data_IF_156246700724
#
_entry.id   IF_156246700724
#
_cell.length_a   1.000
_cell.length_b   1.000
_cell.length_c   1.000
_cell.angle_alpha   90.00
_cell.angle_beta   90.00
_cell.angle_gamma   90.00
#
_symmetry.space_group_name_H-M   'P 1'
#
loop_
_entity.id
_entity.type
_entity.pdbx_description
1 polymer ?
#
# COMPACT_ATOMS: atom_id res chain seq x y z
N UNK A 1 -5.89 3.32 2.57
CA UNK A 1 -6.60 2.65 3.23
C UNK A 1 -7.28 1.51 2.85
N UNK A 2 -7.23 0.67 2.08
CA UNK A 2 -7.50 -1.22 1.71
C UNK A 2 -6.27 -1.86 2.20
N UNK A 3 -5.22 -1.84 2.15
CA UNK A 3 -3.90 -2.42 2.15
C UNK A 3 -3.74 -2.62 3.42
N UNK A 4 -3.79 -1.07 4.45
CA UNK A 4 -3.48 -1.47 5.71
C UNK A 4 -4.39 -2.94 6.78
N UNK A 5 -5.49 -2.91 6.17
CA UNK A 5 -6.50 -3.99 6.68
C UNK A 5 -6.40 -5.05 5.94
N UNK A 6 -6.56 -5.25 4.44
CA UNK A 6 -6.95 -6.44 3.94
C UNK A 6 -4.96 -7.12 3.95
N UNK A 7 -4.13 -6.44 4.29
CA UNK A 7 -2.86 -7.37 4.34
C UNK A 7 -3.12 -8.31 5.32
N UNK A 8 -2.99 -7.69 7.02
CA UNK A 8 -3.46 -8.56 8.40
C UNK A 8 -4.69 -9.46 8.19
N UNK A 9 -5.86 -9.32 7.27
CA UNK A 9 -7.35 -9.80 7.22
C UNK A 9 -6.32 -11.15 6.43
N UNK A 10 -5.75 -10.96 5.43
CA UNK A 10 -5.71 -11.87 4.33
C UNK A 10 -4.52 -13.12 5.46
N UNK A 11 -3.51 -12.52 6.07
CA UNK A 11 -2.74 -13.41 6.73
C UNK A 11 -3.06 -13.75 7.46
N UNK A 12 -4.37 -13.28 8.56
CA UNK A 12 -5.04 -13.95 9.83
C UNK A 12 -6.05 -14.77 9.34
N UNK A 13 -6.78 -14.66 8.19
CA UNK A 13 -7.77 -15.47 7.63
C UNK A 13 -7.80 -16.38 6.66
N UNK A 14 -6.97 -16.07 6.38
CA UNK A 14 -6.74 -17.07 4.72
C UNK A 14 -5.09 -17.34 4.88
N UNK A 15 -4.49 -17.47 5.69
CA UNK A 15 -3.09 -18.29 6.24
C UNK A 15 -1.90 -17.94 5.26
N UNK A 16 -2.37 -16.66 4.41
CA UNK A 16 -1.52 -16.21 3.55
C UNK A 16 0.32 -15.80 4.05
N UNK A 17 1.02 -16.17 3.47
CA UNK A 17 2.62 -15.39 4.02
C UNK A 17 2.48 -13.78 3.73
N UNK A 18 3.09 -13.01 4.05
CA UNK A 18 2.70 -11.50 4.24
C UNK A 18 3.70 -10.97 2.54
N UNK A 19 4.33 -11.74 1.92
CA UNK A 19 4.50 -11.57 0.74
C UNK A 19 3.48 -11.51 -0.26
N UNK A 20 2.83 -12.48 -0.48
CA UNK A 20 1.56 -13.05 -1.09
C UNK A 20 0.42 -12.37 -0.73
N UNK A 21 0.33 -12.49 0.58
CA UNK A 21 -0.75 -11.33 1.45
C UNK A 21 -0.58 -9.67 0.57
N UNK A 22 0.73 -9.41 0.55
CA UNK A 22 0.83 -7.84 0.00
C UNK A 22 0.67 -7.65 -1.26
N UNK A 23 1.11 -8.66 -2.42
CA UNK A 23 1.26 -8.85 -4.17
C UNK A 23 -0.46 -8.89 -4.02
N UNK A 24 -1.12 -9.41 -3.37
CA UNK A 24 -2.86 -9.91 -3.88
C UNK A 24 -3.15 -8.77 -3.45
N UNK A 25 -3.05 -7.72 -2.08
CA UNK A 25 -3.83 -6.65 -2.00
C UNK A 25 -3.66 -5.70 -3.09
N UNK A 26 -2.08 -5.53 -3.62
CA UNK A 26 -1.63 -4.66 -4.34
C UNK A 26 -2.82 -5.06 -6.08
N UNK A 27 -2.83 -6.39 -6.20
CA UNK A 27 -3.63 -6.74 -7.60
C UNK A 27 -5.05 -6.92 -7.52
N UNK A 28 -5.41 -6.03 -6.46
CA UNK A 28 -7.11 -6.00 -6.18
C UNK A 28 -7.15 -4.50 -6.24
N UNK A 29 -6.21 -3.55 -5.29
CA UNK A 29 -6.39 -2.19 -5.25
C UNK A 29 -6.13 -0.99 -6.42
N UNK A 30 -4.59 -1.90 -7.13
CA UNK A 30 -4.25 -1.04 -8.52
C UNK A 30 -5.23 -0.78 -9.53
N UNK A 31 -5.44 -2.21 -9.93
CA UNK A 31 -6.21 -2.08 -11.38
C UNK A 31 -7.92 -1.98 -11.58
N UNK A 32 -8.47 -2.52 -10.76
CA UNK A 32 -9.79 -2.30 -10.88
C UNK A 32 -10.45 -1.12 -9.72
N UNK A 33 -9.56 -1.13 -8.38
CA UNK A 33 -10.52 0.19 -7.94
C UNK A 33 -9.43 1.27 -7.96
N UNK A 34 -8.48 1.48 -8.10
CA UNK A 34 -7.66 2.45 -7.99
C UNK A 34 -7.94 3.24 -9.50
N UNK A 35 -7.96 2.81 -10.69
CA UNK A 35 -8.57 3.00 -11.94
C UNK A 35 -9.89 3.59 -12.02
N UNK A 36 -11.04 3.06 -11.54
CA UNK A 36 -12.33 3.63 -11.21
C UNK A 36 -12.41 4.61 -10.23
N UNK A 37 -11.77 4.64 -8.94
CA UNK A 37 -11.98 5.65 -8.27
C UNK A 37 -11.11 6.50 -8.97
N UNK A 38 -9.89 6.89 -9.30
CA UNK A 38 -9.03 7.97 -9.98
C UNK A 38 -10.38 8.77 -11.08
N UNK A 39 -11.08 8.11 -12.25
CA UNK A 39 -11.63 8.35 -12.96
C UNK A 39 -12.82 9.35 -12.31
N UNK A 40 -13.54 8.92 -11.00
CA UNK A 40 -14.38 9.42 -10.21
C UNK A 40 -13.60 10.91 -9.77
N UNK A 41 -12.96 10.61 -9.18
CA UNK A 41 -12.03 12.06 -8.77
C UNK A 41 -11.80 12.83 -9.73
N UNK A 42 -11.38 12.29 -11.04
CA UNK A 42 -11.08 13.34 -11.94
C UNK A 42 -12.50 14.07 -12.31
N UNK A 43 -13.28 13.63 -12.90
CA UNK A 43 -14.82 13.78 -12.66
C UNK A 43 -15.54 14.76 -12.22
N UNK A 44 -14.97 14.84 -11.21
CA UNK A 44 -15.12 15.41 -9.47
C UNK A 44 -14.55 16.86 -9.62
N UNK A 45 -13.46 16.72 -10.60
CA UNK A 45 -12.75 17.57 -10.48
C UNK A 45 -11.81 18.02 -8.95
N UNK A 46 -11.76 16.82 -8.61
CA UNK A 46 -10.91 16.84 -7.44
C UNK A 46 -9.76 16.23 -7.50
N UNK A 47 -9.37 16.19 -8.75
CA UNK A 47 -7.74 15.18 -9.47
C UNK A 47 -6.95 16.40 -9.63
N UNK A 48 -6.03 16.60 -9.32
CA UNK A 48 -4.88 17.07 -9.51
C UNK A 48 -3.56 16.33 -10.72
N UNK A 49 -3.55 16.37 -11.87
CA UNK A 49 -2.67 15.45 -12.38
C UNK A 49 -1.31 16.23 -12.41
N UNK A 50 -1.01 17.12 -12.36
CA UNK A 50 0.47 17.30 -12.64
C UNK A 50 0.90 16.68 -11.07
N UNK A 51 0.28 16.50 -9.94
CA UNK A 51 1.11 16.04 -8.83
C UNK A 51 0.88 14.28 -8.72
N UNK A 52 -0.01 14.08 -9.59
CA UNK A 52 -0.81 12.73 -9.52
C UNK A 52 0.54 12.00 -10.37
N UNK A 53 0.98 12.36 -11.58
CA UNK A 53 1.77 12.06 -12.68
C UNK A 53 3.58 12.06 -11.70
N UNK A 54 3.65 12.95 -10.81
CA UNK A 54 5.08 12.88 -10.00
C UNK A 54 4.80 11.81 -9.20
N UNK A 55 4.10 11.94 -8.54
CA UNK A 55 3.81 10.52 -7.66
C UNK A 55 3.80 9.40 -8.29
N UNK A 56 2.88 9.27 -9.47
CA UNK A 56 2.91 7.85 -10.08
C UNK A 56 3.91 7.18 -10.38
N UNK A 57 4.98 8.44 -11.37
CA UNK A 57 6.29 8.09 -11.44
C UNK A 57 7.61 7.79 -9.97
N UNK A 58 7.91 8.37 -9.20
CA UNK A 58 8.20 8.20 -7.59
C UNK A 58 7.50 6.77 -7.28
N UNK A 59 6.18 6.20 -7.12
CA UNK A 59 5.95 5.33 -6.86
C UNK A 59 6.05 4.10 -7.45
N UNK A 60 6.31 4.08 -9.18
CA UNK A 60 6.81 3.19 -10.08
C UNK A 60 8.12 2.64 -9.25
N UNK A 61 9.05 4.02 -9.41
CA UNK A 61 10.27 3.51 -9.03
C UNK A 61 10.40 2.88 -8.02
N UNK A 62 9.98 3.27 -6.32
CA UNK A 62 9.94 3.17 -5.41
C UNK A 62 9.41 1.35 -5.22
N UNK A 63 7.86 1.32 -5.52
CA UNK A 63 7.66 0.28 -5.69
C UNK A 63 8.20 -0.76 -6.72
N UNK A 64 9.00 -0.83 -7.44
CA UNK A 64 9.84 -2.03 -8.47
C UNK A 64 11.03 -2.69 -7.35
N UNK A 65 11.60 -0.88 -7.40
CA UNK A 65 13.15 -1.63 -5.97
C UNK A 65 12.84 -1.95 -4.95
N UNK A 66 12.10 -1.47 -4.23
CA UNK A 66 11.16 -2.03 -2.99
C UNK A 66 10.79 -3.24 -2.85
N UNK A 67 9.79 -3.83 -3.95
CA UNK A 67 9.08 -5.05 -4.05
C UNK A 67 10.65 -6.23 -4.41
N UNK A 68 11.69 -5.99 -5.00
CA UNK A 68 12.64 -6.70 -5.48
C UNK A 68 13.47 -6.85 -4.08
N UNK A 69 13.42 -5.18 -3.16
CA UNK A 69 14.53 -5.67 -2.32
C UNK A 69 13.62 -6.60 -1.41
N UNK A 70 12.06 -6.02 -0.83
CA UNK A 70 11.47 -7.21 0.28
C UNK A 70 11.53 -8.63 -0.44
N UNK A 71 11.45 -8.56 -1.49
CA UNK A 71 11.46 -9.95 -1.84
C UNK A 71 13.45 -11.15 -1.82
N UNK A 72 14.08 -10.56 -1.30
CA UNK A 72 14.93 -10.84 -0.80
C UNK A 72 15.78 -10.64 0.82
N UNK A 73 14.84 -10.47 1.59
CA UNK A 73 14.65 -9.82 3.09
C UNK A 73 13.60 -11.63 3.76
N UNK A 74 14.51 -11.77 4.61
CA UNK A 74 13.70 -12.90 5.68
C UNK A 74 12.27 -12.70 5.83
N UNK A 75 11.61 -13.24 5.97
CA UNK A 75 10.12 -13.06 6.40
C UNK A 75 9.64 -12.69 7.47
N UNK A 76 10.43 -12.80 8.33
CA UNK A 76 9.91 -12.67 10.09
C UNK A 76 10.81 -11.08 9.97
N UNK A 77 11.69 -10.86 9.26
CA UNK A 77 12.42 -9.52 9.47
C UNK A 77 11.18 -8.80 8.95
N UNK A 78 10.74 -8.99 7.29
CA UNK A 78 9.59 -8.25 6.57
C UNK A 78 8.51 -7.98 7.55
N UNK A 79 8.23 -9.01 7.77
CA UNK A 79 6.52 -8.95 8.89
C UNK A 79 7.26 -7.63 10.30
N UNK A 80 8.12 -7.95 10.78
CA UNK A 80 9.17 -7.20 11.78
C UNK A 80 8.86 -5.57 11.31
N UNK A 81 9.44 -4.91 10.40
CA UNK A 81 9.78 -3.89 9.63
C UNK A 81 8.22 -3.42 9.24
N UNK A 82 7.46 -4.17 8.85
CA UNK A 82 5.74 -4.28 8.28
C UNK A 82 5.44 -3.67 9.50
N UNK A 83 5.18 -4.14 10.69
CA UNK A 83 4.42 -4.09 11.90
C UNK A 83 5.09 -3.06 12.69
N UNK A 84 6.14 -2.66 12.83
CA UNK A 84 6.89 -1.56 13.37
C UNK A 84 6.72 -0.04 12.29
N UNK A 85 6.75 -0.48 10.99
CA UNK A 85 5.75 0.70 10.32
C UNK A 85 4.33 1.37 10.61
N UNK A 86 3.90 0.26 10.50
CA UNK A 86 2.55 0.07 10.97
C UNK A 86 1.96 1.00 12.31
N UNK A 87 2.80 0.46 13.35
CA UNK A 87 2.82 1.40 14.41
C UNK A 87 3.24 2.37 14.53
N UNK A 88 4.13 3.19 13.95
CA UNK A 88 4.88 4.60 14.06
C UNK A 88 3.31 5.17 12.89
N UNK A 89 3.28 4.82 12.19
CA UNK A 89 1.69 5.30 11.57
C UNK A 89 0.71 5.57 12.24
N UNK A 90 0.05 4.54 13.09
CA UNK A 90 -0.99 4.53 14.06
C UNK A 90 -0.73 5.74 15.63
N UNK A 91 0.50 5.51 15.56
CA UNK A 91 0.98 6.34 16.86
C UNK A 91 0.78 7.99 15.96
N UNK A 92 1.21 8.15 15.07
CA UNK A 92 1.43 9.68 14.12
C UNK A 92 0.04 10.12 14.38
N UNK A 93 -0.99 9.00 13.41
CA UNK A 93 -2.35 9.17 13.40
C UNK A 93 -3.21 9.69 14.44
N UNK A 94 -2.60 9.01 15.66
CA UNK A 94 -3.20 9.42 16.81
C UNK A 94 -3.09 11.02 17.44
N UNK A 95 -1.94 11.19 17.31
CA UNK A 95 -1.65 12.26 17.89
C UNK A 95 -1.67 13.31 16.35
N UNK A 96 -1.62 13.08 15.51
CA UNK A 96 -1.76 13.87 14.21
C UNK A 96 -3.20 15.08 14.53
N UNK A 97 -2.72 16.18 15.18
CA UNK A 97 -3.94 17.36 15.59
C UNK A 97 -4.72 17.23 13.83
N UNK A 98 -6.47 17.05 13.80
CA UNK A 98 -7.29 17.03 12.70
C UNK A 98 -6.92 18.86 12.45
#
# INVERSE_FOLDING_TARGET
GGGLIMIPLMMLLLGMDQLTAQGTSLAVMLPPIGILAAYNYYQSGNLKINYALIIATTFILGGYFGSKLAMQVHPQTLRKVFAFIMFVASVKMFFSKS
#
